data_IF_801721328670
#
_entry.id   IF_801721328670
#
_cell.length_a   1.000
_cell.length_b   1.000
_cell.length_c   1.000
_cell.angle_alpha   90.00
_cell.angle_beta   90.00
_cell.angle_gamma   90.00
#
_symmetry.space_group_name_H-M   'P 1'
#
loop_
_entity.id
_entity.type
_entity.pdbx_description
1 polymer ?
#
# COMPACT_ATOMS: atom_id res chain seq x y z
N UNK A 1 8.86 -7.59 -22.32
CA UNK A 1 7.85 -7.48 -21.57
C UNK A 1 7.92 -6.48 -20.39
N UNK A 2 7.21 -5.14 -20.17
CA UNK A 2 7.01 -4.18 -20.15
C UNK A 2 6.59 -4.34 -18.71
N UNK A 3 6.91 -3.65 -17.37
CA UNK A 3 6.34 -3.68 -16.35
C UNK A 3 6.13 -2.24 -15.76
N UNK A 4 4.47 -2.23 -14.89
CA UNK A 4 4.00 -0.96 -15.04
C UNK A 4 2.56 -1.00 -14.20
N UNK A 5 2.23 -0.03 -13.84
CA UNK A 5 0.44 0.00 -12.99
C UNK A 5 -0.44 0.72 -13.81
N UNK A 6 -1.61 0.35 -13.79
CA UNK A 6 -3.22 0.71 -14.10
C UNK A 6 -3.18 2.02 -13.37
N UNK A 7 -3.24 2.74 -13.61
CA UNK A 7 -3.30 4.39 -12.60
C UNK A 7 -3.63 5.28 -13.79
N UNK A 8 -4.33 6.58 -13.09
CA UNK A 8 -4.66 7.77 -13.75
C UNK A 8 -4.75 8.91 -12.32
N UNK A 9 -3.93 9.44 -12.12
CA UNK A 9 -3.75 10.57 -10.96
C UNK A 9 -5.10 11.24 -10.83
N UNK A 10 -5.81 11.65 -11.60
CA UNK A 10 -7.35 12.26 -11.42
C UNK A 10 -7.75 11.33 -10.30
N UNK A 11 -7.82 10.07 -10.65
CA UNK A 11 -8.64 8.63 -9.64
C UNK A 11 -7.84 8.91 -8.62
N UNK A 12 -7.00 9.39 -7.90
CA UNK A 12 -5.75 8.69 -6.81
C UNK A 12 -6.68 8.58 -5.82
N UNK A 13 -7.68 9.57 -5.26
CA UNK A 13 -8.57 9.42 -4.09
C UNK A 13 -9.65 8.14 -4.34
N UNK A 14 -10.15 7.15 -5.74
CA UNK A 14 -10.84 6.39 -6.32
C UNK A 14 -10.44 5.84 -6.66
N UNK A 15 -9.70 4.38 -5.80
CA UNK A 15 -8.99 3.59 -6.63
C UNK A 15 -9.98 2.25 -6.78
N UNK A 16 -10.85 2.37 -6.41
CA UNK A 16 -12.00 1.43 -7.01
C UNK A 16 -12.65 1.47 -7.82
N UNK A 17 -12.47 2.81 -8.80
CA UNK A 17 -12.90 3.26 -10.27
C UNK A 17 -11.85 2.60 -10.59
N UNK A 18 -10.65 2.36 -11.34
CA UNK A 18 -10.00 1.94 -11.82
C UNK A 18 -10.41 0.25 -11.91
N UNK A 19 -10.06 -0.16 -10.80
CA UNK A 19 -10.37 -1.52 -9.91
C UNK A 19 -11.80 -2.12 -11.07
N UNK A 20 -12.71 -1.18 -10.61
CA UNK A 20 -14.24 -1.32 -11.47
C UNK A 20 -14.24 -1.53 -12.78
N UNK A 21 -13.34 -0.62 -13.61
CA UNK A 21 -13.40 -0.48 -14.87
C UNK A 21 -12.30 -2.01 -15.54
N UNK A 22 -11.49 -2.07 -15.30
CA UNK A 22 -10.30 -3.12 -15.58
C UNK A 22 -10.64 -4.63 -14.90
N UNK A 23 -11.65 -4.84 -13.99
CA UNK A 23 -11.85 -6.29 -13.90
C UNK A 23 -13.31 -6.23 -13.79
N UNK A 24 -14.15 -5.69 -14.67
CA UNK A 24 -15.84 -5.96 -14.76
C UNK A 24 -16.09 -6.82 -15.99
N UNK A 25 -16.45 -7.99 -15.71
CA UNK A 25 -16.94 -9.29 -16.33
C UNK A 25 -18.07 -9.40 -17.28
N UNK A 26 -18.72 -8.37 -17.11
CA UNK A 26 -20.04 -7.82 -18.23
C UNK A 26 -19.23 -6.60 -18.56
N UNK A 27 -19.03 -6.33 -19.75
CA UNK A 27 -19.01 -5.15 -20.20
C UNK A 27 -19.70 -4.71 -21.42
N UNK A 28 -20.40 -3.46 -21.44
CA UNK A 28 -21.03 -3.02 -22.16
C UNK A 28 -19.92 -2.12 -22.89
N UNK A 29 -20.70 -1.61 -24.40
CA UNK A 29 -20.29 -0.75 -25.10
C UNK A 29 -19.60 0.69 -24.36
N UNK A 30 -20.32 1.66 -23.96
CA UNK A 30 -19.78 2.59 -22.64
C UNK A 30 -18.42 2.66 -21.97
N UNK A 31 -18.53 0.81 -21.12
CA UNK A 31 -17.49 0.96 -20.57
C UNK A 31 -15.98 0.94 -20.99
N UNK A 32 -16.28 0.43 -22.39
CA UNK A 32 -14.63 0.28 -23.16
C UNK A 32 -14.63 2.15 -23.57
N UNK A 33 -15.46 2.69 -24.07
CA UNK A 33 -15.30 4.07 -23.89
C UNK A 33 -14.78 4.70 -22.67
N UNK A 34 -15.79 4.33 -21.27
CA UNK A 34 -14.98 4.92 -20.54
C UNK A 34 -13.70 4.37 -19.71
N UNK A 35 -13.07 3.26 -20.03
CA UNK A 35 -11.86 2.70 -19.45
C UNK A 35 -10.76 3.16 -20.30
N UNK A 36 -11.33 3.19 -21.79
CA UNK A 36 -10.17 3.81 -22.93
C UNK A 36 -9.24 5.66 -22.40
N UNK A 37 -10.72 6.35 -21.60
CA UNK A 37 -10.80 7.81 -21.28
C UNK A 37 -9.79 7.92 -20.04
N UNK A 38 -9.86 6.75 -19.16
CA UNK A 38 -9.40 6.96 -17.70
C UNK A 38 -8.44 5.86 -17.29
N UNK A 39 -8.09 4.96 -18.06
CA UNK A 39 -7.31 4.11 -17.61
C UNK A 39 -5.86 4.36 -18.17
N UNK A 40 -4.89 4.48 -17.96
CA UNK A 40 -3.57 4.90 -18.14
C UNK A 40 -2.50 3.75 -17.62
N UNK A 41 -1.78 3.45 -18.11
CA UNK A 41 -0.38 2.34 -18.11
C UNK A 41 0.83 3.36 -18.22
N UNK A 42 0.82 3.32 -16.50
CA UNK A 42 2.13 3.82 -16.27
C UNK A 42 3.47 3.14 -15.99
N UNK A 43 4.31 3.20 -16.59
CA UNK A 43 5.52 2.11 -16.92
C UNK A 43 6.66 2.46 -16.24
N UNK A 44 7.59 1.50 -15.54
CA UNK A 44 8.72 2.20 -15.05
C UNK A 44 9.61 1.51 -14.89
N UNK A 45 9.72 0.40 -15.51
CA UNK A 45 10.55 -1.03 -16.13
C UNK A 45 10.71 -1.94 -16.62
N UNK A 46 11.13 -2.66 -17.09
CA UNK A 46 11.02 -2.98 -18.20
C UNK A 46 11.86 -4.66 -17.90
N UNK A 47 11.71 -5.88 -18.52
CA UNK A 47 12.44 -7.17 -18.25
C UNK A 47 13.36 -7.21 -19.42
N UNK A 48 14.68 -7.17 -19.00
CA UNK A 48 15.67 -6.98 -19.78
C UNK A 48 16.75 -7.46 -19.11
N UNK A 49 18.32 -8.27 -19.48
CA UNK A 49 19.35 -8.63 -18.66
C UNK A 49 20.34 -7.47 -18.47
N UNK A 50 20.12 -6.80 -17.75
CA UNK A 50 20.68 -5.15 -17.68
C UNK A 50 20.43 -4.68 -16.59
N UNK A 51 21.56 -3.63 -16.02
CA UNK A 51 21.03 -2.62 -14.75
C UNK A 51 19.95 -2.12 -15.20
N UNK A 52 19.38 -1.20 -14.22
CA UNK A 52 18.44 -0.37 -14.18
C UNK A 52 18.56 0.72 -15.37
N UNK A 53 19.58 1.12 -14.75
CA UNK A 53 19.75 2.59 -15.97
C UNK A 53 20.02 2.41 -17.35
N UNK A 54 20.36 1.21 -18.04
CA UNK A 54 20.22 0.64 -19.49
C UNK A 54 18.40 0.38 -19.44
N UNK A 55 17.88 -0.11 -18.87
CA UNK A 55 16.59 -0.04 -18.93
C UNK A 55 16.01 0.67 -18.83
N UNK A 56 15.88 1.71 -18.10
CA UNK A 56 15.28 3.13 -17.83
C UNK A 56 15.76 3.83 -19.33
N UNK A 57 17.13 3.91 -19.40
CA UNK A 57 16.97 4.76 -20.93
C UNK A 57 16.12 3.93 -22.55
N UNK A 58 16.78 2.31 -22.66
CA UNK A 58 15.75 1.63 -23.43
C UNK A 58 14.19 2.39 -23.23
N UNK A 59 13.56 2.42 -22.10
CA UNK A 59 12.38 2.86 -22.01
C UNK A 59 11.67 4.44 -22.37
N UNK A 60 13.21 5.11 -22.18
CA UNK A 60 12.64 6.50 -22.45
C UNK A 60 12.60 6.85 -24.01
N UNK A 61 13.73 5.93 -24.82
CA UNK A 61 14.29 5.98 -26.13
C UNK A 61 12.37 5.53 -26.94
N UNK A 62 11.42 5.02 -26.60
CA UNK A 62 10.40 4.26 -27.00
C UNK A 62 9.62 5.57 -27.40
N UNK A 63 9.57 6.84 -27.03
CA UNK A 63 8.80 7.52 -27.57
C UNK A 63 7.06 7.73 -27.23
N UNK A 64 6.80 6.15 -25.93
CA UNK A 64 5.30 6.15 -25.41
C UNK A 64 4.41 7.38 -25.81
N UNK A 65 3.05 6.72 -26.13
CA UNK A 65 1.66 7.73 -26.42
C UNK A 65 0.83 7.39 -25.75
N UNK A 66 0.28 8.27 -24.77
CA UNK A 66 -1.25 7.60 -24.48
C UNK A 66 -1.93 6.68 -24.64
N UNK A 67 -2.69 5.52 -24.30
CA UNK A 67 -2.81 5.74 -22.62
C UNK A 67 -1.60 4.94 -22.01
N UNK A 68 -0.67 5.00 -22.76
CA UNK A 68 0.95 4.58 -21.47
C UNK A 68 1.66 5.97 -21.53
N UNK A 69 1.66 5.60 -20.18
CA UNK A 69 2.71 6.91 -19.68
C UNK A 69 3.93 6.43 -18.97
N UNK A 70 4.79 6.94 -18.99
CA UNK A 70 6.77 6.86 -19.20
C UNK A 70 6.66 7.55 -17.45
N UNK A 71 6.99 6.76 -16.89
CA UNK A 71 7.20 6.95 -15.36
C UNK A 71 9.05 7.68 -15.49
N UNK A 72 9.16 9.15 -14.84
CA UNK A 72 10.08 9.95 -15.06
C UNK A 72 10.51 9.15 -13.63
N UNK A 73 12.11 9.04 -13.61
CA UNK A 73 12.81 8.58 -12.57
C UNK A 73 14.31 9.48 -12.78
N UNK A 74 14.74 9.68 -11.49
CA UNK A 74 15.90 11.24 -11.60
C UNK A 74 16.30 9.99 -10.57
N UNK A 75 17.87 9.76 -10.82
CA UNK A 75 19.38 9.94 -10.10
C UNK A 75 18.97 10.73 -8.94
N UNK A 76 19.32 10.58 -7.76
CA UNK A 76 19.97 11.47 -6.19
C UNK A 76 21.42 10.88 -5.57
N UNK A 77 21.57 11.97 -5.16
CA UNK A 77 23.01 11.34 -4.92
C UNK A 77 23.14 11.68 -3.37
N UNK A 78 22.29 12.25 -2.63
CA UNK A 78 22.05 11.75 -1.05
C UNK A 78 20.80 11.83 -0.63
N UNK A 79 20.59 11.25 0.74
CA UNK A 79 19.96 11.53 1.88
C UNK A 79 18.51 13.22 1.35
N UNK A 80 19.14 14.07 1.76
CA UNK A 80 18.69 15.09 1.53
C UNK A 80 17.55 15.32 -0.12
N UNK A 81 18.60 14.86 -0.66
CA UNK A 81 17.82 15.41 -2.64
C UNK A 81 16.70 14.15 -2.48
N UNK A 82 16.75 12.59 -2.01
CA UNK A 82 15.58 12.00 -1.71
C UNK A 82 14.65 12.42 -0.68
N UNK A 83 14.80 13.38 0.29
CA UNK A 83 13.66 13.96 1.11
C UNK A 83 12.92 14.66 0.63
N UNK A 84 13.50 15.51 -0.34
CA UNK A 84 13.09 16.83 -0.71
C UNK A 84 12.01 16.17 -1.86
N UNK A 85 12.54 15.59 -2.85
CA UNK A 85 11.64 14.70 -3.98
C UNK A 85 10.46 13.99 -3.32
N UNK A 86 10.54 13.03 -1.76
CA UNK A 86 9.77 12.46 -1.23
C UNK A 86 8.79 13.96 -0.40
N UNK A 87 9.12 15.08 -0.26
CA UNK A 87 8.24 16.09 -0.28
C UNK A 87 6.95 16.57 -1.15
N UNK A 88 7.86 16.46 -2.26
CA UNK A 88 7.33 16.79 -3.38
C UNK A 88 6.17 16.10 -4.26
N UNK A 89 6.12 14.96 -3.94
CA UNK A 89 5.29 13.71 -4.04
C UNK A 89 4.16 14.08 -2.98
N UNK A 90 4.62 13.87 -2.04
CA UNK A 90 3.58 14.11 -0.73
C UNK A 90 2.43 15.16 -1.25
N UNK A 91 3.56 16.72 -1.63
CA UNK A 91 2.64 17.70 -1.95
C UNK A 91 1.79 17.90 -3.36
N UNK A 92 2.33 16.98 -4.41
CA UNK A 92 1.34 16.50 -5.16
C UNK A 92 0.01 15.58 -4.66
N UNK A 93 0.24 15.02 -3.78
CA UNK A 93 -0.92 13.71 -3.56
C UNK A 93 -0.50 12.57 -4.16
N UNK A 94 0.55 11.94 -4.40
CA UNK A 94 0.96 10.66 -4.36
C UNK A 94 0.86 10.09 -3.29
N UNK A 95 1.11 8.58 -2.87
CA UNK A 95 1.02 8.05 -1.82
C UNK A 95 2.65 7.42 -0.73
N UNK A 96 3.50 8.43 -1.61
CA UNK A 96 4.76 8.48 -1.24
C UNK A 96 5.71 8.09 -2.74
N UNK A 97 6.85 7.45 -2.30
CA UNK A 97 7.96 7.23 -3.89
C UNK A 97 8.69 5.64 -3.83
N UNK A 98 8.64 4.99 -5.01
CA UNK A 98 9.62 4.43 -5.05
C UNK A 98 11.06 4.52 -5.21
N UNK A 99 12.33 4.00 -4.61
CA UNK A 99 13.65 4.07 -4.99
C UNK A 99 14.48 2.87 -5.38
N UNK A 100 14.68 2.74 -6.86
CA UNK A 100 15.44 1.53 -7.56
C UNK A 100 16.94 2.08 -6.87
N UNK A 101 17.83 0.37 -7.01
CA UNK A 101 19.41 0.79 -6.87
C UNK A 101 19.50 0.13 -8.34
N UNK A 102 20.22 0.29 -9.30
CA UNK A 102 21.19 0.18 -10.31
C UNK A 102 21.62 -0.73 -9.80
N UNK A 103 20.62 -1.96 -10.35
CA UNK A 103 20.88 -3.45 -10.54
C UNK A 103 19.56 -4.23 -11.72
N UNK A 104 20.41 -5.63 -11.53
CA UNK A 104 19.22 -6.55 -12.55
C UNK A 104 18.01 -6.23 -12.01
N UNK A 105 16.91 -6.48 -13.00
CA UNK A 105 15.65 -7.01 -13.07
C UNK A 105 15.47 -8.18 -12.72
N UNK A 106 14.11 -8.07 -11.33
CA UNK A 106 14.16 -9.19 -10.83
C UNK A 106 12.61 -9.44 -10.58
N UNK A 107 11.90 -10.18 -11.04
CA UNK A 107 10.85 -10.50 -11.25
C UNK A 107 9.96 -11.05 -10.18
N UNK A 108 10.43 -10.63 -8.68
CA UNK A 108 10.24 -11.45 -7.51
C UNK A 108 9.99 -9.85 -6.49
N UNK A 109 9.68 -9.87 -5.42
CA UNK A 109 10.19 -8.99 -4.06
C UNK A 109 11.90 -8.86 -3.72
N UNK A 110 12.04 -7.66 -4.39
CA UNK A 110 13.63 -7.59 -4.25
C UNK A 110 14.09 -6.32 -3.19
N UNK A 111 15.28 -6.35 -2.93
CA UNK A 111 15.23 -5.46 -1.90
C UNK A 111 16.54 -4.11 -3.01
N UNK A 112 15.98 -4.15 -4.19
CA UNK A 112 16.88 -3.30 -4.88
C UNK A 112 15.66 -2.53 -6.02
N UNK A 113 14.27 -2.57 -5.30
CA UNK A 113 13.19 -1.70 -4.78
C UNK A 113 12.65 -1.50 -3.66
N UNK A 114 12.77 -0.03 -2.77
CA UNK A 114 12.18 -0.08 -1.81
C UNK A 114 11.13 1.02 -2.09
N UNK A 115 10.31 0.67 -0.96
CA UNK A 115 8.84 1.85 -1.34
C UNK A 115 8.84 2.68 0.38
N UNK A 116 8.57 3.79 0.17
CA UNK A 116 9.11 5.12 0.66
C UNK A 116 7.51 5.48 0.73
N UNK A 117 7.00 5.17 1.91
CA UNK A 117 5.27 5.45 2.54
C UNK A 117 5.20 6.15 3.49
N UNK A 118 4.64 7.00 3.87
CA UNK A 118 3.85 7.79 5.52
C UNK A 118 3.45 6.76 6.14
N UNK A 119 3.26 6.44 7.39
CA UNK A 119 2.19 5.45 7.96
C UNK A 119 1.36 6.71 8.77
N UNK A 120 0.53 6.53 9.12
CA UNK A 120 -0.57 7.29 10.40
C UNK A 120 -0.45 6.18 11.04
N UNK A 121 -0.26 6.31 12.56
CA UNK A 121 -0.42 5.43 13.46
C UNK A 121 -1.22 6.22 14.88
N UNK A 122 -2.22 5.42 15.23
CA UNK A 122 -3.41 6.19 16.08
C UNK A 122 -4.03 5.13 17.47
N UNK A 123 -4.30 5.06 18.35
CA UNK A 123 -5.22 4.23 19.37
C UNK A 123 -6.55 4.48 19.22
N UNK A 124 -7.06 2.87 19.36
CA UNK A 124 -8.13 2.66 18.83
C UNK A 124 -8.76 1.77 20.47
N UNK A 125 -9.80 2.11 20.55
CA UNK A 125 -10.82 1.21 21.24
C UNK A 125 -11.02 -0.41 20.99
N UNK A 126 -10.32 -1.12 21.66
CA UNK A 126 -10.49 -2.91 21.28
C UNK A 126 -11.62 -3.47 21.53
N UNK A 127 -12.75 -3.83 20.70
CA UNK A 127 -14.03 -4.13 21.12
C UNK A 127 -13.95 -5.91 21.01
N UNK A 128 -13.17 -5.96 20.08
CA UNK A 128 -12.74 -7.93 20.73
C UNK A 128 -11.64 -8.05 19.95
N UNK A 129 -11.24 -9.42 19.94
CA UNK A 129 -9.82 -9.89 19.55
C UNK A 129 -10.60 -11.63 18.53
N UNK A 130 -9.60 -11.50 17.42
CA UNK A 130 -10.68 -12.80 16.74
C UNK A 130 -9.29 -14.15 16.72
N UNK A 131 -9.69 -15.17 16.66
CA UNK A 131 -8.56 -16.42 16.28
C UNK A 131 -8.40 -16.01 14.75
N UNK A 132 -7.28 -16.78 14.66
CA UNK A 132 -7.07 -17.23 12.81
C UNK A 132 -7.78 -18.97 12.39
N UNK A 133 -7.26 -18.84 11.52
CA UNK A 133 -8.05 -20.23 10.93
C UNK A 133 -6.32 -20.91 10.65
N UNK A 134 -6.44 -22.29 10.19
CA UNK A 134 -5.31 -22.70 9.75
C UNK A 134 -3.96 -23.06 10.36
N UNK A 135 -2.96 -22.57 9.99
CA UNK A 135 -1.58 -22.19 10.78
C UNK A 135 -1.88 -20.90 11.80
N UNK A 136 -3.02 -20.07 11.82
CA UNK A 136 -3.24 -19.74 12.92
C UNK A 136 -4.05 -19.77 14.00
N UNK A 137 -5.14 -21.18 14.08
CA UNK A 137 -5.79 -21.43 14.99
C UNK A 137 -5.03 -21.75 16.45
N UNK A 138 -5.46 -21.39 17.46
CA UNK A 138 -4.94 -21.34 18.69
C UNK A 138 -4.32 -19.67 18.80
N UNK A 139 -4.34 -18.99 17.84
CA UNK A 139 -3.89 -17.55 17.96
C UNK A 139 -4.28 -16.36 17.40
N UNK A 140 -4.37 -15.00 18.23
CA UNK A 140 -5.11 -13.79 18.15
C UNK A 140 -4.59 -13.37 16.42
N UNK A 141 -5.09 -13.26 15.88
CA UNK A 141 -5.22 -13.16 14.39
C UNK A 141 -5.55 -11.22 14.10
N UNK A 142 -6.79 -11.37 14.43
CA UNK A 142 -7.23 -9.79 14.19
C UNK A 142 -7.64 -9.82 15.40
N UNK A 143 -7.69 -7.66 15.38
CA UNK A 143 -8.13 -7.22 16.34
C UNK A 143 -9.63 -6.35 15.75
N UNK A 144 -10.72 -6.36 16.45
CA UNK A 144 -11.78 -5.48 16.41
C UNK A 144 -11.84 -3.94 16.49
N UNK A 145 -11.90 -3.53 16.33
CA UNK A 145 -11.65 -1.43 16.83
C UNK A 145 -13.06 -0.89 16.32
N UNK A 146 -12.97 -0.04 17.36
CA UNK A 146 -13.48 0.93 17.31
C UNK A 146 -13.25 2.43 16.62
N UNK A 147 -13.62 3.00 15.51
CA UNK A 147 -13.02 4.18 15.41
C UNK A 147 -13.67 5.65 15.81
N UNK A 148 -13.33 6.96 16.06
CA UNK A 148 -13.47 7.68 17.04
C UNK A 148 -15.23 8.12 16.43
N UNK A 149 -15.58 8.09 14.84
CA UNK A 149 -16.92 8.04 14.56
C UNK A 149 -17.71 7.12 14.74
N UNK A 150 -17.35 6.04 15.62
CA UNK A 150 -18.44 4.59 16.12
C UNK A 150 -18.12 3.77 14.83
N UNK A 151 -17.62 3.91 13.83
CA UNK A 151 -17.24 2.97 12.77
C UNK A 151 -16.63 1.53 13.55
N UNK A 152 -16.41 0.53 13.16
CA UNK A 152 -16.01 -0.90 13.30
C UNK A 152 -15.14 -1.19 12.08
N UNK A 153 -14.36 -1.53 12.51
CA UNK A 153 -12.72 -1.80 11.64
C UNK A 153 -12.22 -2.68 12.42
N UNK A 154 -11.38 -4.12 11.29
CA UNK A 154 -10.24 -5.06 11.32
C UNK A 154 -9.56 -4.84 11.60
N UNK A 155 -8.33 -4.69 12.24
CA UNK A 155 -6.94 -4.88 12.15
C UNK A 155 -6.01 -6.47 12.63
N UNK A 156 -5.54 -6.56 11.17
CA UNK A 156 -4.26 -7.74 11.31
C UNK A 156 -3.41 -7.58 11.78
N UNK A 157 -2.53 -8.62 12.89
CA UNK A 157 -1.71 -8.56 13.33
C UNK A 157 -0.50 -9.32 12.69
N UNK A 158 0.79 -8.28 12.75
CA UNK A 158 2.52 -9.10 12.09
C UNK A 158 2.96 -9.37 13.45
N UNK A 159 3.61 -10.26 13.54
CA UNK A 159 5.14 -10.31 14.27
C UNK A 159 4.77 -11.69 15.10
N UNK A 160 5.12 -11.51 16.06
CA UNK A 160 5.58 -12.70 17.52
C UNK A 160 4.29 -13.82 17.12
N UNK A 161 4.16 -14.80 16.96
CA UNK A 161 2.89 -15.86 16.72
C UNK A 161 2.73 -16.17 18.55
N UNK A 162 4.44 -16.18 19.65
CA UNK A 162 3.66 -16.83 20.75
C UNK A 162 3.45 -15.40 21.55
N UNK A 163 3.24 -14.12 21.21
CA UNK A 163 2.93 -13.26 21.73
C UNK A 163 1.48 -13.66 21.48
N UNK A 164 0.85 -13.51 20.53
CA UNK A 164 -0.67 -13.97 19.93
C UNK A 164 -1.47 -14.88 20.53
N UNK A 165 -0.39 -15.84 20.91
CA UNK A 165 -0.61 -17.09 21.69
C UNK A 165 -1.04 -17.05 23.00
N UNK A 166 -0.10 -16.32 23.47
CA UNK A 166 -0.61 -15.78 24.93
C UNK A 166 -1.63 -14.95 25.30
N UNK A 167 -1.80 -14.04 24.20
CA UNK A 167 -3.04 -13.38 24.48
C UNK A 167 -4.25 -14.44 24.27
N UNK A 168 -3.95 -15.33 23.53
CA UNK A 168 -5.45 -16.07 23.29
C UNK A 168 -5.56 -16.96 24.67
N UNK A 169 -4.51 -17.58 24.76
CA UNK A 169 -4.66 -18.39 26.24
C UNK A 169 -5.20 -17.62 27.19
N UNK A 170 -4.86 -16.59 27.50
CA UNK A 170 -5.30 -15.54 28.34
C UNK A 170 -6.58 -15.35 29.00
N UNK A 171 -7.21 -15.10 27.66
CA UNK A 171 -8.95 -14.56 27.31
C UNK A 171 -9.29 -13.63 27.66
N UNK A 172 -8.00 -12.37 28.45
CA UNK A 172 -7.91 -11.31 28.57
C UNK A 172 -8.09 -10.19 27.18
N UNK A 173 -9.83 -9.80 26.57
CA UNK A 173 -9.79 -9.16 25.74
C UNK A 173 -8.79 -7.17 25.62
N UNK A 174 -7.62 -7.19 25.33
CA UNK A 174 -6.80 -5.57 25.25
C UNK A 174 -8.13 -4.56 25.47
N UNK A 175 -7.89 -3.46 25.93
CA UNK A 175 -9.13 -2.34 25.98
C UNK A 175 -8.58 -1.28 25.28
N UNK A 176 -7.24 -1.08 24.52
CA UNK A 176 -6.83 -0.22 23.24
C UNK A 176 -5.25 -0.94 22.78
N UNK A 177 -4.93 -0.67 21.59
CA UNK A 177 -4.96 -1.04 20.30
C UNK A 177 -4.18 0.02 19.73
N UNK A 178 -2.82 0.35 19.67
CA UNK A 178 -2.11 1.08 18.69
C UNK A 178 -1.95 0.37 17.19
N UNK A 179 -2.54 1.34 15.94
CA UNK A 179 -2.57 0.70 15.11
C UNK A 179 -1.87 1.74 13.97
N UNK A 180 -1.21 0.94 12.94
CA UNK A 180 -0.75 1.68 12.17
C UNK A 180 -1.26 1.28 10.58
N UNK A 181 -1.52 2.41 10.12
CA UNK A 181 -2.22 2.30 8.41
C UNK A 181 -1.53 3.50 7.94
N UNK A 182 -2.07 3.18 6.34
CA UNK A 182 -1.64 4.26 5.30
C UNK A 182 -1.99 5.30 5.29
N UNK A 183 -3.56 5.32 5.46
CA UNK A 183 -5.03 6.21 4.72
C UNK A 183 -6.06 5.55 5.22
N UNK A 184 -7.29 6.60 5.13
CA UNK A 184 -8.35 5.89 5.40
C UNK A 184 -8.92 5.96 3.77
N UNK A 185 -9.80 4.91 3.88
CA UNK A 185 -11.33 4.70 2.48
C UNK A 185 -11.98 5.86 2.64
N UNK A 186 -12.66 6.35 1.62
CA UNK A 186 -13.43 6.65 1.71
C UNK A 186 -14.79 6.74 2.57
N UNK A 187 -15.22 5.81 3.11
CA UNK A 187 -15.80 5.52 4.20
C UNK A 187 -14.91 5.82 5.18
N UNK A 188 -14.53 6.07 5.67
CA UNK A 188 -13.00 6.57 6.89
C UNK A 188 -12.53 5.21 7.78
N UNK A 189 -12.49 4.41 6.96
CA UNK A 189 -12.05 3.23 7.19
C UNK A 189 -10.24 3.00 7.19
N UNK A 190 -9.45 2.62 7.96
CA UNK A 190 -7.74 2.42 7.88
C UNK A 190 -7.85 1.41 6.54
N UNK A 191 -6.31 1.82 5.88
CA UNK A 191 -6.44 0.55 4.56
C UNK A 191 -5.02 0.17 4.92
N UNK A 192 -5.22 -1.12 5.13
CA UNK A 192 -4.63 -2.04 5.24
C UNK A 192 -3.61 -1.60 7.07
N UNK A 193 -4.66 -1.80 8.01
CA UNK A 193 -4.20 -1.76 8.99
C UNK A 193 -3.59 -2.74 9.99
N UNK A 194 -2.29 -2.45 10.57
CA UNK A 194 -1.46 -3.64 11.98
C UNK A 194 -1.46 -2.72 13.27
N UNK A 195 -2.07 -3.80 13.79
CA UNK A 195 -1.64 -3.68 15.30
C UNK A 195 -0.45 -3.98 15.62
N UNK A 196 0.30 -2.78 15.84
CA UNK A 196 1.50 -2.62 16.65
C UNK A 196 2.10 -2.77 17.69
N UNK A 197 1.06 -2.26 18.82
CA UNK A 197 0.86 -2.25 20.55
C UNK A 197 -0.56 -2.41 20.86
N UNK A 198 -0.77 -3.21 22.07
CA UNK A 198 -1.73 -3.21 22.27
C UNK A 198 -1.96 -3.34 24.23
N UNK A 199 -2.58 -2.96 24.70
CA UNK A 199 -2.79 -3.25 26.53
C UNK A 199 -4.03 -3.14 26.96
N UNK A 200 -3.94 -3.02 28.38
CA UNK A 200 -5.30 -2.97 29.26
C UNK A 200 -5.19 -1.19 30.00
N UNK A 201 -6.39 -1.69 30.75
CA UNK A 201 -6.78 0.16 31.50
C UNK A 201 -6.27 1.28 30.24
N UNK A 202 -6.26 2.47 30.79
CA UNK A 202 -5.72 4.08 29.96
C UNK A 202 -4.40 3.72 29.79
N UNK A 203 -3.73 4.19 28.84
CA UNK A 203 -2.09 4.43 28.64
C UNK A 203 -1.73 5.47 29.38
N UNK A 204 -0.61 5.69 30.41
CA UNK A 204 -0.01 6.58 30.89
C UNK A 204 0.58 7.00 29.87
N UNK A 205 0.78 8.32 29.50
CA UNK A 205 1.28 8.91 28.60
C UNK A 205 3.07 9.30 29.12
#
# INVERSE_FOLDING_TARGET
VIDGELYNHELKDDFNKITSLVRKSKLKEEDFAESARLVQYHIYDCYMDADFDQRFQFLSDQGFVEPVVYVETRQVKDQTELDELYGIAMEAGYEGQMVRLNKEYQNKRSKYLLKRKEFITEEFEVLSVEEGQGNWSGYIKRFILKMPDGTICGAGVRGNQETMKQLFESKVKPDWATVRYFNLTPDGVPRFPVVVDWGQGKRED
#
